data_IF_016238490408
#
_entry.id   IF_016238490408
#
_cell.length_a   1.000
_cell.length_b   1.000
_cell.length_c   1.000
_cell.angle_alpha   90.00
_cell.angle_beta   90.00
_cell.angle_gamma   90.00
#
_symmetry.space_group_name_H-M   'P 1'
#
loop_
_entity.id
_entity.type
_entity.pdbx_description
1 polymer ?
#
# COMPACT_ATOMS: atom_id res chain seq x y z
N UNK A 1 -2.44 -23.84 11.34
CA UNK A 1 -2.35 -22.77 10.48
C UNK A 1 -0.96 -22.17 11.05
N UNK A 2 -0.83 -21.44 12.48
CA UNK A 2 0.22 -21.08 13.64
C UNK A 2 1.64 -21.48 12.48
N UNK A 3 1.86 -22.51 12.35
CA UNK A 3 3.07 -22.77 11.59
C UNK A 3 3.14 -22.25 10.31
N UNK A 4 2.12 -21.99 9.52
CA UNK A 4 2.16 -21.66 8.21
C UNK A 4 2.41 -20.21 8.14
N UNK A 5 1.14 -19.69 9.28
CA UNK A 5 1.66 -18.03 8.96
C UNK A 5 3.28 -17.68 9.75
N UNK A 6 3.45 -18.22 10.68
CA UNK A 6 4.78 -17.76 10.95
C UNK A 6 6.04 -18.18 9.72
N UNK A 7 5.87 -19.46 9.21
CA UNK A 7 6.32 -19.66 8.26
C UNK A 7 6.60 -18.05 6.79
N UNK A 8 4.82 -17.73 7.03
CA UNK A 8 4.69 -16.68 5.73
C UNK A 8 5.28 -15.74 6.19
N UNK A 9 5.26 -15.28 7.34
CA UNK A 9 5.84 -13.18 8.05
C UNK A 9 7.05 -13.65 7.92
N UNK A 10 7.85 -14.85 8.33
CA UNK A 10 9.33 -14.89 8.53
C UNK A 10 9.64 -14.62 7.13
N UNK A 11 9.29 -15.40 5.71
CA UNK A 11 9.59 -15.73 4.65
C UNK A 11 9.54 -14.28 3.82
N UNK A 12 8.44 -13.49 4.19
CA UNK A 12 7.75 -12.07 3.52
C UNK A 12 8.44 -10.97 3.88
N UNK A 13 8.88 -10.89 5.29
CA UNK A 13 9.58 -9.84 5.66
C UNK A 13 11.21 -9.99 5.30
N UNK A 14 11.72 -11.29 5.18
CA UNK A 14 13.04 -11.59 4.69
C UNK A 14 13.13 -11.66 3.23
N UNK A 15 12.07 -11.05 2.15
CA UNK A 15 11.51 -11.21 0.83
C UNK A 15 12.81 -10.58 0.63
N UNK A 16 13.53 -10.38 -1.03
CA UNK A 16 14.30 -9.62 -1.56
C UNK A 16 13.34 -8.43 -2.34
N UNK A 17 12.40 -8.60 -3.12
CA UNK A 17 11.34 -7.55 -3.33
C UNK A 17 10.90 -6.81 -2.57
N UNK A 18 10.35 -7.22 -1.36
CA UNK A 18 9.61 -6.40 0.12
C UNK A 18 11.13 -5.55 0.62
N UNK A 19 12.06 -6.03 0.75
CA UNK A 19 13.12 -5.29 0.96
C UNK A 19 13.46 -3.86 0.10
N UNK A 20 13.90 -4.27 -0.97
CA UNK A 20 13.98 -3.25 -2.15
C UNK A 20 12.66 -2.16 -2.59
N UNK A 21 11.89 -2.93 -2.67
CA UNK A 21 11.00 -2.19 -3.66
C UNK A 21 10.27 -1.22 -2.22
N UNK A 22 9.88 -2.13 -1.48
CA UNK A 22 8.72 -1.94 -0.40
C UNK A 22 9.32 -1.06 0.84
N UNK A 23 10.72 -1.53 0.95
CA UNK A 23 11.60 -1.11 2.19
C UNK A 23 12.61 0.34 1.77
N UNK A 24 14.05 -0.23 0.92
CA UNK A 24 14.94 0.79 0.76
C UNK A 24 14.47 1.82 -0.30
N UNK A 25 13.32 1.55 -1.07
CA UNK A 25 13.18 2.55 -2.06
C UNK A 25 12.22 3.79 -1.24
N UNK A 26 11.66 2.84 -0.70
CA UNK A 26 10.18 4.08 0.01
C UNK A 26 11.17 4.65 0.59
N UNK A 27 11.92 4.37 2.10
CA UNK A 27 13.10 4.88 2.64
C UNK A 27 13.54 6.10 2.34
N UNK A 28 14.40 5.85 0.41
CA UNK A 28 15.03 6.45 -0.03
C UNK A 28 14.47 7.83 -0.32
N UNK A 29 13.25 7.63 -1.19
CA UNK A 29 12.32 8.56 -1.27
C UNK A 29 11.57 9.52 0.09
N UNK A 30 11.51 8.93 1.26
CA UNK A 30 11.07 9.73 2.66
C UNK A 30 11.95 10.59 2.71
N UNK A 31 13.94 9.97 2.77
CA UNK A 31 15.10 10.82 2.90
C UNK A 31 15.20 12.17 1.94
N UNK A 32 14.72 11.54 0.84
CA UNK A 32 14.67 13.22 -0.44
C UNK A 32 13.58 14.43 -0.28
N UNK A 33 12.47 13.63 0.54
CA UNK A 33 11.55 14.63 1.37
C UNK A 33 12.21 14.82 2.42
N UNK A 34 12.57 14.78 3.07
CA UNK A 34 13.04 15.23 4.44
C UNK A 34 13.86 16.00 4.51
N UNK A 35 15.02 16.07 3.58
CA UNK A 35 16.25 16.54 3.44
C UNK A 35 16.28 17.81 2.25
N UNK A 36 16.11 16.94 1.20
CA UNK A 36 16.08 17.77 -0.07
C UNK A 36 15.00 18.87 -0.51
N UNK A 37 13.75 17.83 -0.51
CA UNK A 37 13.05 18.95 -1.21
C UNK A 37 12.04 19.58 0.10
N UNK A 38 12.28 19.40 1.19
CA UNK A 38 11.84 20.25 2.58
C UNK A 38 12.68 21.97 2.38
N UNK A 39 13.73 21.60 1.87
CA UNK A 39 14.19 23.62 1.25
C UNK A 39 13.03 24.65 0.44
N UNK A 40 12.14 23.17 -0.03
CA UNK A 40 10.69 24.49 -0.95
C UNK A 40 10.00 25.68 0.44
N UNK A 41 9.96 24.82 1.58
CA UNK A 41 9.40 25.68 2.88
C UNK A 41 9.92 26.85 2.90
N UNK A 42 11.09 27.09 2.50
CA UNK A 42 11.46 28.18 3.29
C UNK A 42 11.00 29.38 3.17
N UNK A 43 9.87 29.34 1.70
CA UNK A 43 9.46 31.00 1.68
C UNK A 43 8.37 30.49 2.07
N UNK A 44 7.37 29.97 2.51
CA UNK A 44 6.30 29.49 3.22
C UNK A 44 6.96 30.99 5.01
N UNK A 45 5.71 31.51 5.17
CA UNK A 45 5.69 32.56 6.19
C UNK A 45 5.95 31.49 7.29
N UNK A 46 6.84 32.13 8.72
CA UNK A 46 6.66 31.63 9.83
C UNK A 46 5.68 31.20 10.30
N UNK A 47 4.55 32.42 10.32
CA UNK A 47 3.03 32.29 11.39
C UNK A 47 2.08 30.63 11.08
N UNK A 48 2.24 30.33 9.61
CA UNK A 48 1.87 29.11 8.95
C UNK A 48 2.78 27.70 8.45
N UNK A 49 4.26 27.94 8.52
CA UNK A 49 5.51 27.28 8.79
C UNK A 49 5.10 26.10 9.65
N UNK A 50 4.69 25.96 10.52
CA UNK A 50 3.79 24.50 11.53
C UNK A 50 3.23 23.74 10.90
N UNK A 51 2.31 24.31 10.64
CA UNK A 51 0.85 23.51 9.73
C UNK A 51 1.31 23.01 8.25
N UNK A 52 2.10 24.34 7.52
CA UNK A 52 2.40 24.03 6.15
C UNK A 52 3.91 22.56 6.06
N UNK A 53 4.19 22.55 7.35
CA UNK A 53 5.55 21.54 7.53
C UNK A 53 4.76 20.21 7.76
N UNK A 54 3.51 20.35 8.34
CA UNK A 54 3.07 19.12 9.05
C UNK A 54 1.87 18.60 7.92
N UNK A 55 1.45 19.27 7.25
CA UNK A 55 0.71 18.91 5.77
C UNK A 55 1.80 18.31 4.74
N UNK A 56 2.54 19.12 4.61
CA UNK A 56 3.91 18.29 3.90
C UNK A 56 4.31 17.29 4.10
N UNK A 57 4.55 16.77 5.27
CA UNK A 57 5.01 15.41 6.00
C UNK A 57 4.09 14.53 5.89
N UNK A 58 2.56 14.51 6.05
CA UNK A 58 1.75 13.99 5.94
C UNK A 58 1.46 13.53 4.94
N UNK A 59 1.62 14.74 3.71
CA UNK A 59 2.31 13.69 1.70
C UNK A 59 3.14 12.61 1.76
N UNK A 60 3.73 12.97 2.18
CA UNK A 60 4.77 12.00 2.23
C UNK A 60 4.56 10.42 3.17
N UNK A 61 4.21 11.08 4.24
CA UNK A 61 3.71 9.53 4.88
C UNK A 61 2.63 8.82 3.77
N UNK A 62 1.92 9.48 3.14
CA UNK A 62 0.60 8.98 2.64
C UNK A 62 1.20 8.22 1.41
N UNK A 63 2.44 8.85 0.81
CA UNK A 63 3.27 7.79 0.17
C UNK A 63 3.86 6.72 0.36
N UNK A 64 4.62 6.73 1.70
CA UNK A 64 5.22 5.94 2.00
C UNK A 64 3.95 4.59 2.71
N UNK A 65 3.14 4.77 2.70
CA UNK A 65 2.39 3.70 3.01
C UNK A 65 1.67 3.25 2.16
N UNK A 66 1.01 3.81 1.31
CA UNK A 66 0.54 2.94 -0.10
C UNK A 66 1.79 2.22 -1.27
N UNK A 67 2.77 3.11 -1.31
CA UNK A 67 4.04 2.69 -2.23
C UNK A 67 4.43 1.65 -1.37
N UNK A 68 4.87 1.42 0.20
CA UNK A 68 5.44 0.22 0.64
C UNK A 68 4.64 -1.36 1.00
N UNK A 69 3.18 -0.82 1.27
CA UNK A 69 2.57 -1.71 1.27
C UNK A 69 1.79 -2.55 -0.15
N UNK A 70 2.08 -1.33 -1.60
CA UNK A 70 2.40 -1.72 -2.70
C UNK A 70 3.17 -2.68 -3.01
N UNK A 71 4.52 -3.11 -2.54
CA UNK A 71 5.62 -3.23 -2.15
C UNK A 71 5.43 -4.86 -1.67
N UNK A 72 4.68 -4.83 -0.71
CA UNK A 72 3.89 -6.20 -0.44
C UNK A 72 3.59 -7.06 -1.39
N UNK A 73 2.78 -6.38 -2.28
CA UNK A 73 1.99 -7.19 -3.39
C UNK A 73 2.93 -7.98 -4.15
N UNK A 74 4.47 -7.35 -4.84
CA UNK A 74 4.99 -7.93 -5.71
C UNK A 74 5.46 -9.31 -4.98
N UNK A 75 5.73 -9.29 -3.64
CA UNK A 75 6.51 -10.63 -2.29
C UNK A 75 5.19 -11.49 -2.70
N UNK A 76 3.84 -10.95 -2.43
CA UNK A 76 2.66 -12.24 -2.84
C UNK A 76 2.65 -12.89 -4.16
N UNK A 77 3.26 -12.22 -5.32
CA UNK A 77 3.06 -12.53 -6.39
C UNK A 77 4.44 -13.45 -6.79
N UNK A 78 5.60 -13.54 -6.27
CA UNK A 78 6.31 -14.41 -6.53
C UNK A 78 6.18 -15.33 -5.73
N UNK A 79 5.35 -15.36 -4.34
CA UNK A 79 5.48 -16.38 -3.17
C UNK A 79 4.49 -17.36 -4.20
N UNK A 80 3.07 -16.71 -4.52
CA UNK A 80 2.37 -17.68 -5.55
C UNK A 80 2.67 -18.35 -6.49
N UNK A 81 3.42 -17.84 -7.50
CA UNK A 81 4.10 -18.05 -8.75
C UNK A 81 4.77 -19.14 -8.29
N UNK A 82 5.73 -19.23 -7.13
CA UNK A 82 6.85 -20.26 -7.04
C UNK A 82 6.08 -21.09 -6.30
N UNK A 83 5.04 -21.41 -5.64
CA UNK A 83 3.89 -22.18 -5.11
C UNK A 83 3.24 -22.60 -6.11
N UNK A 84 3.09 -22.39 -7.54
CA UNK A 84 1.85 -23.34 -8.30
C UNK A 84 2.47 -24.85 -8.76
N UNK A 85 3.35 -24.96 -8.52
CA UNK A 85 3.91 -26.57 -8.96
C UNK A 85 3.41 -27.11 -7.70
N UNK A 86 3.70 -26.92 -6.14
CA UNK A 86 2.98 -27.76 -5.11
C UNK A 86 1.91 -27.16 -4.42
N UNK A 87 1.39 -26.41 -4.87
CA UNK A 87 -0.40 -25.68 -4.25
C UNK A 87 -0.94 -27.23 -4.70
N UNK A 88 -1.57 -27.16 -6.12
CA UNK A 88 -2.58 -28.31 -6.32
C UNK A 88 -2.28 -29.80 -5.76
N UNK A 89 -0.82 -30.61 -5.71
CA UNK A 89 -0.14 -31.41 -4.39
C UNK A 89 -0.46 -31.15 -3.42
N UNK A 90 -0.75 -30.05 -2.55
CA UNK A 90 -0.70 -30.24 -1.02
C UNK A 90 -2.55 -29.97 -0.93
N UNK A 91 -3.04 -29.49 -1.83
CA UNK A 91 -4.77 -29.37 -2.13
C UNK A 91 -4.83 -30.61 -2.00
N UNK A 92 -4.65 -31.87 -3.26
CA UNK A 92 -5.01 -32.56 -3.20
C UNK A 92 -4.85 -33.98 -2.06
N UNK A 93 -3.40 -33.81 -1.93
CA UNK A 93 -2.91 -35.26 -1.40
C UNK A 93 -2.56 -34.78 0.04
N UNK A 94 -2.80 -33.78 0.57
CA UNK A 94 -2.12 -33.26 1.95
C UNK A 94 -3.38 -32.63 2.60
N UNK A 95 -3.18 -31.89 3.91
CA UNK A 95 -4.11 -31.34 4.73
C UNK A 95 -4.62 -30.06 4.04
N UNK A 96 -4.45 -29.56 3.71
CA UNK A 96 -3.86 -28.03 3.32
C UNK A 96 -5.24 -28.19 2.32
N UNK A 97 -6.25 -27.06 2.48
CA UNK A 97 -7.63 -26.58 1.96
C UNK A 97 -7.10 -25.03 0.98
N UNK A 98 -7.39 -24.61 -0.01
CA UNK A 98 -7.85 -23.63 -0.39
C UNK A 98 -7.81 -22.29 0.32
N UNK A 99 -9.18 -22.42 0.95
CA UNK A 99 -9.25 -21.64 2.18
C UNK A 99 -8.48 -21.49 3.22
N UNK A 100 -8.15 -22.72 3.60
CA UNK A 100 -6.90 -22.54 4.96
C UNK A 100 -5.80 -21.88 4.27
N UNK A 101 -5.07 -21.80 3.13
CA UNK A 101 -3.98 -21.11 2.74
C UNK A 101 -4.73 -20.01 2.56
N UNK A 102 -5.46 -19.48 1.51
CA UNK A 102 -5.69 -18.36 2.01
C UNK A 102 -6.00 -17.40 3.01
N UNK A 103 -7.04 -18.13 4.32
CA UNK A 103 -6.81 -17.19 5.37
C UNK A 103 -5.24 -17.46 5.92
N UNK A 104 -4.51 -18.30 5.85
CA UNK A 104 -3.22 -18.01 6.95
C UNK A 104 -2.58 -17.17 5.72
N UNK A 105 -2.66 -16.86 4.59
CA UNK A 105 -2.17 -15.43 3.22
C UNK A 105 -2.25 -14.43 4.10
N UNK A 106 -3.90 -14.33 4.14
CA UNK A 106 -4.55 -13.00 4.31
C UNK A 106 -3.73 -12.87 6.24
N UNK A 107 -3.88 -13.52 7.06
CA UNK A 107 -3.32 -13.02 8.95
C UNK A 107 -2.08 -13.13 8.65
N UNK A 108 -1.31 -13.67 7.39
CA UNK A 108 0.50 -13.79 7.50
C UNK A 108 1.07 -12.08 7.25
N UNK A 109 0.26 -11.66 5.61
CA UNK A 109 0.41 -10.39 5.55
C UNK A 109 0.07 -9.51 6.42
N UNK A 110 -0.92 -9.54 6.66
CA UNK A 110 -1.46 -8.68 7.84
C UNK A 110 -0.58 -8.26 9.21
N UNK A 111 -0.02 -9.19 9.67
CA UNK A 111 1.07 -8.95 10.76
C UNK A 111 2.24 -8.51 9.43
N UNK A 112 3.00 -8.53 8.34
CA UNK A 112 3.79 -8.10 7.50
C UNK A 112 3.30 -6.53 7.16
N UNK A 113 2.27 -6.09 7.00
CA UNK A 113 1.80 -5.06 6.92
C UNK A 113 2.27 -4.30 7.91
N UNK A 114 1.43 -4.62 8.96
CA UNK A 114 1.25 -3.57 10.43
C UNK A 114 3.48 -3.75 10.72
N UNK A 115 4.27 -4.46 10.30
CA UNK A 115 5.61 -4.33 10.82
C UNK A 115 5.97 -3.06 9.78
N UNK A 116 5.99 -3.45 7.92
CA UNK A 116 6.48 -2.38 7.41
C UNK A 116 5.76 -0.91 7.29
N UNK A 117 4.08 -1.26 7.94
CA UNK A 117 3.47 0.01 7.72
C UNK A 117 3.97 1.04 9.39
N UNK A 118 4.42 0.34 10.19
CA UNK A 118 5.27 0.98 11.51
C UNK A 118 6.10 1.26 11.34
N UNK A 119 7.34 0.72 10.41
CA UNK A 119 8.83 0.57 10.14
C UNK A 119 8.51 2.05 9.36
N UNK A 120 7.51 2.39 8.05
CA UNK A 120 7.68 3.54 7.19
C UNK A 120 6.95 4.76 8.39
N UNK A 121 6.02 4.56 9.26
CA UNK A 121 5.70 5.47 10.13
C UNK A 121 6.82 6.05 10.75
N UNK A 122 7.69 5.02 12.09
CA UNK A 122 8.84 5.99 12.39
C UNK A 122 9.59 6.31 11.35
N UNK A 123 10.33 6.10 9.82
CA UNK A 123 11.43 6.30 8.92
C UNK A 123 10.82 7.94 9.26
N UNK A 124 9.22 7.84 8.41
CA UNK A 124 9.09 9.50 8.43
C UNK A 124 8.86 10.48 9.13
N UNK A 125 8.38 9.94 10.89
CA UNK A 125 8.20 10.51 12.20
C UNK A 125 9.84 11.12 12.48
N UNK A 126 11.07 9.74 12.05
CA UNK A 126 12.07 10.24 12.21
C UNK A 126 12.77 11.78 11.72
N UNK A 127 13.02 11.15 10.31
CA UNK A 127 13.59 11.51 9.20
C UNK A 127 13.31 13.22 9.39
N UNK A 128 11.84 13.47 9.52
CA UNK A 128 10.69 14.70 8.98
C UNK A 128 11.64 15.78 10.38
N UNK A 129 11.42 14.86 12.08
CA UNK A 129 11.24 15.47 13.23
C UNK A 129 13.06 15.75 13.48
N UNK A 130 13.88 15.22 12.94
CA UNK A 130 15.61 15.64 13.02
C UNK A 130 16.20 16.08 12.23
N UNK A 131 15.55 16.65 10.62
CA UNK A 131 15.89 17.04 9.52
C UNK A 131 16.70 18.74 9.63
N UNK A 132 16.66 19.54 10.89
CA UNK A 132 16.68 20.36 11.48
C UNK A 132 15.85 21.97 11.14
N UNK A 133 14.49 21.59 10.84
CA UNK A 133 13.42 22.66 10.67
C UNK A 133 12.75 22.69 12.08
N UNK A 134 12.98 22.08 13.02
CA UNK A 134 12.65 22.73 14.09
C UNK A 134 11.13 22.08 14.85
N UNK A 135 10.88 21.19 13.79
CA UNK A 135 9.24 20.78 13.61
C UNK A 135 9.20 19.03 14.37
N UNK A 136 8.76 19.28 15.72
CA UNK A 136 8.73 17.14 15.45
C UNK A 136 7.01 17.25 15.01
N UNK A 137 7.02 15.96 14.57
CA UNK A 137 5.88 15.33 13.98
C UNK A 137 5.70 13.93 14.18
N UNK A 138 4.36 13.51 14.30
CA UNK A 138 4.35 12.16 14.80
C UNK A 138 2.23 12.16 14.68
N UNK A 139 2.31 10.71 14.02
CA UNK A 139 0.82 10.64 13.56
C UNK A 139 -0.10 10.76 14.87
N UNK A 140 -0.74 11.90 14.55
CA UNK A 140 -2.07 12.55 15.49
C UNK A 140 -2.97 11.59 16.00
N UNK A 141 -3.49 10.28 15.39
CA UNK A 141 -4.77 9.82 15.25
C UNK A 141 -3.92 8.13 14.75
N UNK A 142 -3.10 7.63 16.27
CA UNK A 142 -2.53 6.48 16.12
C UNK A 142 -3.34 4.97 15.60
N UNK A 143 -5.02 5.12 16.06
CA UNK A 143 -5.62 4.15 15.77
C UNK A 143 -6.01 4.29 14.37
N UNK A 144 -6.30 5.34 13.57
CA UNK A 144 -6.55 5.17 12.45
C UNK A 144 -5.51 5.28 11.41
N UNK A 145 -4.47 5.84 11.96
CA UNK A 145 -2.68 5.21 10.75
C UNK A 145 -2.49 3.46 11.20
N UNK A 146 -3.13 2.92 12.21
CA UNK A 146 -2.84 1.44 12.41
C UNK A 146 -3.96 0.58 11.20
N UNK A 147 -5.47 1.38 11.38
CA UNK A 147 -6.70 1.12 10.73
C UNK A 147 -5.81 1.35 8.93
N UNK A 148 -5.37 2.23 8.59
CA UNK A 148 -4.94 2.66 7.31
C UNK A 148 -3.87 1.48 7.00
N UNK A 149 -2.98 0.78 7.60
CA UNK A 149 -2.00 -0.13 7.22
C UNK A 149 -2.53 -1.41 7.48
N UNK A 150 -3.70 -1.60 8.17
CA UNK A 150 -4.53 -2.88 7.81
C UNK A 150 -5.22 -3.01 6.84
N UNK A 151 -5.92 -1.78 6.53
CA UNK A 151 -7.04 -2.04 5.22
C UNK A 151 -6.17 -1.69 4.03
N UNK A 152 -5.42 -1.36 4.29
CA UNK A 152 -4.26 -1.28 2.62
C UNK A 152 -3.25 -3.03 2.79
N UNK A 153 -2.81 -2.76 3.17
CA UNK A 153 -2.45 -4.51 3.68
C UNK A 153 -3.16 -5.61 3.28
N UNK A 154 -4.60 -5.49 3.48
CA UNK A 154 -5.29 -6.37 3.20
C UNK A 154 -6.14 -6.28 1.89
N UNK A 155 -5.91 -4.72 1.16
CA UNK A 155 -6.18 -4.86 0.03
C UNK A 155 -5.30 -5.03 -1.17
N UNK A 156 -4.02 -4.78 -0.52
CA UNK A 156 -2.85 -4.94 -1.45
C UNK A 156 -2.78 -6.46 -1.92
N UNK A 157 -2.59 -7.36 -0.62
CA UNK A 157 -3.03 -8.79 -0.43
C UNK A 157 -3.98 -9.41 -1.57
N UNK A 158 -5.13 -8.82 -1.12
CA UNK A 158 -6.27 -9.39 -2.48
C UNK A 158 -6.12 -9.09 -3.49
N UNK A 159 -5.22 -7.72 -3.95
CA UNK A 159 -5.08 -7.43 -5.35
C UNK A 159 -4.10 -8.33 -6.01
N UNK A 160 -2.89 -8.37 -5.27
CA UNK A 160 -1.87 -9.64 -5.79
C UNK A 160 -2.33 -10.86 -5.89
N UNK A 161 -3.47 -11.45 -5.83
CA UNK A 161 -4.04 -12.70 -5.00
C UNK A 161 -4.53 -12.89 -6.62
N UNK A 162 -5.59 -11.73 -6.90
CA UNK A 162 -6.36 -11.49 -8.17
C UNK A 162 -5.51 -11.53 -9.74
N UNK A 163 -4.60 -10.69 -9.64
CA UNK A 163 -3.67 -10.61 -10.49
C UNK A 163 -2.79 -11.41 -11.02
N UNK A 164 -2.49 -12.58 -9.83
CA UNK A 164 -1.05 -13.91 -10.03
C UNK A 164 -2.50 -14.74 -10.58
N UNK A 165 -3.53 -15.10 -10.15
CA UNK A 165 -4.19 -15.81 -10.76
C UNK A 165 -4.98 -15.69 -12.02
N UNK A 166 -5.20 -14.07 -12.29
CA UNK A 166 -5.28 -14.11 -13.89
C UNK A 166 -4.33 -14.60 -14.67
N UNK A 167 -3.11 -13.67 -14.11
CA UNK A 167 -1.70 -14.22 -14.70
C UNK A 167 -1.31 -15.80 -15.22
N UNK A 168 -1.38 -16.30 -14.09
CA UNK A 168 -1.65 -18.24 -13.82
C UNK A 168 -2.64 -18.62 -15.47
N UNK A 169 -3.71 -18.38 -15.41
CA UNK A 169 -4.76 -18.53 -15.90
C UNK A 169 -4.61 -18.06 -17.15
N UNK A 170 -4.89 -16.66 -17.88
CA UNK A 170 -4.93 -16.31 -18.49
C UNK A 170 -4.01 -16.02 -19.36
N UNK A 171 -2.76 -14.62 -18.45
CA UNK A 171 -1.57 -14.36 -19.76
C UNK A 171 -0.17 -14.96 -19.89
N UNK A 172 -0.17 -16.36 -18.50
CA UNK A 172 0.81 -16.87 -18.97
C UNK A 172 2.04 -16.23 -17.80
N UNK A 173 3.06 -17.35 -17.63
CA UNK A 173 4.04 -17.10 -16.51
C UNK A 173 5.06 -16.10 -17.07
N UNK A 174 5.11 -16.19 -18.60
CA UNK A 174 5.82 -14.80 -18.97
C UNK A 174 5.89 -13.32 -18.70
N UNK A 175 4.42 -13.35 -18.23
CA UNK A 175 4.43 -12.35 -17.97
C UNK A 175 4.24 -11.59 -16.44
N UNK A 176 4.70 -12.60 -15.70
CA UNK A 176 4.35 -12.54 -13.96
C UNK A 176 5.61 -11.29 -13.43
N UNK A 177 6.36 -10.72 -13.63
CA UNK A 177 7.11 -9.92 -13.43
C UNK A 177 6.31 -8.74 -13.71
N UNK A 178 6.03 -8.02 -14.73
CA UNK A 178 5.48 -7.11 -15.25
C UNK A 178 4.03 -7.12 -14.22
N UNK A 179 3.12 -7.79 -14.45
CA UNK A 179 1.90 -8.30 -13.10
C UNK A 179 2.43 -8.16 -11.94
N UNK A 180 3.30 -8.55 -11.13
CA UNK A 180 3.65 -8.27 -9.87
C UNK A 180 3.74 -6.78 -9.42
N UNK A 181 4.29 -5.93 -10.76
CA UNK A 181 5.03 -4.40 -10.70
C UNK A 181 3.69 -3.81 -10.55
N UNK A 182 2.82 -3.61 -11.13
CA UNK A 182 1.16 -3.19 -11.08
C UNK A 182 0.66 -2.54 -9.99
N UNK A 183 0.38 -3.22 -8.59
CA UNK A 183 0.39 -2.40 -7.53
C UNK A 183 1.33 -1.44 -6.96
N UNK A 184 2.53 -1.52 -7.50
CA UNK A 184 3.45 -0.26 -7.51
C UNK A 184 2.92 1.03 -8.48
N UNK A 185 3.44 0.46 -9.56
CA UNK A 185 2.73 1.60 -10.47
C UNK A 185 1.57 2.25 -10.15
N UNK A 186 0.60 1.40 -9.91
CA UNK A 186 -1.16 2.09 -9.46
C UNK A 186 -0.83 3.04 -8.06
N UNK A 187 -0.28 2.46 -6.98
CA UNK A 187 0.19 2.90 -6.35
C UNK A 187 1.28 4.65 -6.15
N UNK A 188 1.95 4.51 -7.10
CA UNK A 188 2.64 5.25 -7.52
C UNK A 188 1.58 6.97 -8.05
N UNK A 189 1.01 6.51 -9.40
CA UNK A 189 0.07 7.00 -10.24
C UNK A 189 -0.83 7.43 -9.44
N UNK A 190 -1.52 6.73 -8.62
CA UNK A 190 -2.85 7.62 -7.91
C UNK A 190 -1.98 8.47 -6.49
N UNK A 191 -1.05 8.28 -5.93
CA UNK A 191 -0.81 9.70 -5.10
C UNK A 191 -0.39 10.85 -6.22
N UNK A 192 0.15 10.76 -6.85
CA UNK A 192 0.84 11.59 -7.99
C UNK A 192 -0.74 12.59 -8.81
N UNK A 193 -1.62 11.38 -8.89
CA UNK A 193 -2.50 12.04 -9.25
C UNK A 193 -3.80 12.73 -7.93
N UNK A 194 -3.33 12.70 -7.05
CA UNK A 194 -4.11 13.17 -5.58
C UNK A 194 -3.09 14.71 -5.84
N UNK A 195 -1.78 14.59 -5.65
CA UNK A 195 -1.27 15.65 -5.71
C UNK A 195 -1.50 17.07 -6.65
N UNK A 196 -1.47 16.49 -8.14
CA UNK A 196 -1.71 17.44 -8.89
C UNK A 196 -2.86 17.68 -9.24
N UNK A 197 -3.91 16.68 -9.55
CA UNK A 197 -5.47 16.71 -9.99
C UNK A 197 -5.85 18.42 -9.33
N UNK A 198 -6.85 18.27 -10.29
CA UNK A 198 -7.66 19.84 -9.51
C UNK A 198 -9.23 19.10 -9.29
N UNK A 199 -9.47 18.24 -8.87
CA UNK A 199 -10.76 17.32 -9.00
C UNK A 199 -11.54 18.09 -7.43
N UNK A 200 -13.28 18.71 -8.23
CA UNK A 200 -13.64 19.32 -7.00
C UNK A 200 -14.23 18.69 -6.35
N UNK A 201 -14.69 17.00 -6.64
CA UNK A 201 -15.97 16.55 -6.06
C UNK A 201 -14.43 15.35 -5.55
N UNK A 202 -15.12 14.69 -4.63
CA UNK A 202 -14.52 13.66 -3.58
C UNK A 202 -14.86 12.32 -4.10
N UNK A 203 -15.75 11.96 -5.16
CA UNK A 203 -16.14 10.91 -5.63
C UNK A 203 -15.02 10.27 -5.78
N UNK A 204 -13.82 10.58 -6.70
CA UNK A 204 -12.70 10.41 -7.00
C UNK A 204 -11.80 9.22 -6.25
N UNK A 205 -11.95 10.19 -5.18
CA UNK A 205 -11.22 9.66 -4.18
C UNK A 205 -11.61 8.21 -3.09
N UNK A 206 -13.31 8.50 -3.35
CA UNK A 206 -13.84 7.09 -3.06
C UNK A 206 -13.86 6.19 -3.78
N UNK A 207 -14.08 6.32 -5.18
CA UNK A 207 -14.09 5.53 -5.87
C UNK A 207 -13.09 4.25 -5.85
N UNK A 208 -11.70 5.13 -5.99
CA UNK A 208 -10.23 4.80 -6.04
C UNK A 208 -9.70 3.66 -4.69
N UNK A 209 -9.64 2.69 -4.59
CA UNK A 209 -8.95 2.29 -3.20
C UNK A 209 -7.27 2.71 -3.31
N UNK A 210 -6.69 2.65 -4.25
CA UNK A 210 -5.37 3.79 -3.34
C UNK A 210 -5.43 4.87 -2.41
N UNK A 211 -6.57 5.67 -3.72
CA UNK A 211 -6.60 7.04 -3.21
C UNK A 211 -7.53 7.10 -1.52
N UNK A 212 -8.05 6.05 -1.28
CA UNK A 212 -9.13 6.09 -0.51
C UNK A 212 -8.23 5.69 1.26
N UNK A 213 -6.79 4.90 0.54
CA UNK A 213 -6.04 3.88 2.13
C UNK A 213 -5.03 5.22 2.09
N UNK A 214 -4.59 6.03 0.87
CA UNK A 214 -3.78 6.71 1.08
C UNK A 214 -4.17 8.14 1.81
N UNK A 215 -5.78 8.43 1.72
CA UNK A 215 -6.21 9.66 2.65
C UNK A 215 -6.40 8.98 4.40
N UNK A 216 -6.53 7.80 4.29
CA UNK A 216 -7.28 7.59 5.68
C UNK A 216 -5.85 7.39 6.46
N UNK A 217 -4.78 6.88 5.74
CA UNK A 217 -2.98 7.42 6.26
C UNK A 217 -2.86 8.74 6.55
N UNK A 218 -2.95 9.76 5.57
CA UNK A 218 -3.40 10.88 5.77
C UNK A 218 -3.82 11.54 6.43
N UNK A 219 -5.05 11.06 7.10
CA UNK A 219 -5.94 11.90 8.46
C UNK A 219 -5.34 10.80 9.25
N UNK A 220 -4.87 9.84 9.69
CA UNK A 220 -4.57 9.41 10.55
C UNK A 220 -3.40 10.00 11.28
N UNK A 221 -2.01 10.60 10.13
CA UNK A 221 -0.93 11.47 10.28
C UNK A 221 -1.63 12.64 10.99
N UNK A 222 -2.38 13.44 10.18
CA UNK A 222 -2.39 14.90 10.52
C UNK A 222 -3.68 15.11 11.27
N UNK A 223 -4.77 14.03 12.00
CA UNK A 223 -5.11 14.52 12.98
C UNK A 223 -6.45 15.33 11.98
N UNK A 224 -6.81 15.61 11.03
CA UNK A 224 -7.58 16.68 10.87
C UNK A 224 -8.07 16.00 9.31
N UNK A 225 -9.08 16.76 8.69
CA UNK A 225 -10.46 15.92 7.16
C UNK A 225 -8.69 16.53 5.84
N UNK A 226 -8.48 15.89 5.12
CA UNK A 226 -7.71 15.81 3.88
C UNK A 226 -8.84 16.73 2.68
N UNK A 227 -7.78 17.53 1.97
CA UNK A 227 -8.98 18.15 0.96
C UNK A 227 -8.94 16.84 0.05
N UNK A 228 -10.00 17.25 -0.87
CA UNK A 228 -9.99 16.07 -2.50
C UNK A 228 -9.13 16.39 -3.01
N UNK A 229 -8.06 17.31 -3.01
CA UNK A 229 -7.42 17.26 -3.92
C UNK A 229 -6.21 19.01 -3.21
N UNK A 230 -4.80 18.14 -3.26
CA UNK A 230 -3.79 18.85 -2.83
C UNK A 230 -3.41 19.76 -3.83
N UNK A 231 -3.61 19.55 -5.79
CA UNK A 231 -3.50 21.07 -6.56
C UNK A 231 -4.13 22.05 -7.09
N UNK A 232 -5.39 21.86 -5.90
CA UNK A 232 -6.32 23.09 -5.63
C UNK A 232 -5.76 24.05 -4.72
N UNK A 233 -4.75 23.50 -4.18
CA UNK A 233 -4.02 24.64 -3.08
C UNK A 233 -3.07 25.58 -3.62
N UNK A 234 -2.26 24.29 -4.79
CA UNK A 234 -1.28 25.06 -5.40
C UNK A 234 -0.98 25.64 -6.12
N UNK A 235 -2.47 25.44 -6.87
CA UNK A 235 -3.21 26.79 -8.20
C UNK A 235 -3.87 27.73 -7.83
N UNK A 236 -3.84 27.78 -6.48
CA UNK A 236 -4.25 29.22 -5.92
C UNK A 236 -5.95 29.29 -6.23
N UNK A 237 -6.71 28.21 -6.64
CA UNK A 237 -8.36 28.15 -7.04
C UNK A 237 -8.87 28.42 -6.54
N UNK A 238 -9.66 28.08 -4.75
CA UNK A 238 -10.23 27.96 -4.05
C UNK A 238 -9.82 28.32 -2.45
N UNK A 239 -10.36 29.02 -1.84
CA UNK A 239 -10.66 29.66 -0.19
C UNK A 239 -10.83 28.64 0.40
N UNK A 240 -11.81 27.56 -0.09
CA UNK A 240 -12.69 26.49 0.65
C UNK A 240 -12.58 24.90 0.09
N UNK A 241 -11.74 24.48 0.01
CA UNK A 241 -11.35 23.21 -0.82
C UNK A 241 -12.25 22.09 -0.10
N UNK A 242 -13.24 21.45 -0.52
CA UNK A 242 -14.21 20.27 -0.05
C UNK A 242 -12.99 19.43 0.65
N UNK A 243 -13.66 18.65 1.65
CA UNK A 243 -12.88 17.84 2.38
C UNK A 243 -13.62 16.39 2.35
N UNK A 244 -12.36 15.03 2.42
CA UNK A 244 -13.12 13.72 2.51
C UNK A 244 -13.76 13.44 3.61
N UNK A 245 -14.44 12.66 3.67
CA UNK A 245 -14.92 12.07 5.13
C UNK A 245 -14.39 10.80 5.13
N UNK A 246 -13.87 10.54 6.08
CA UNK A 246 -12.98 9.32 6.64
C UNK A 246 -13.91 8.41 6.73
N UNK A 247 -15.13 8.17 7.01
CA UNK A 247 -16.20 6.86 6.82
C UNK A 247 -16.66 6.45 5.49
N UNK A 248 -16.47 7.32 4.45
CA UNK A 248 -16.44 6.92 3.16
C UNK A 248 -15.48 6.21 2.52
N UNK A 249 -14.24 6.98 3.01
CA UNK A 249 -13.03 6.38 2.20
C UNK A 249 -13.02 5.04 3.11
N UNK A 250 -13.10 4.19 4.41
CA UNK A 250 -12.78 3.17 5.37
C UNK A 250 -13.83 2.40 4.66
N UNK A 251 -15.33 2.75 4.33
CA UNK A 251 -16.48 2.15 3.41
C UNK A 251 -15.75 1.90 2.03
N UNK A 252 -15.34 2.33 1.56
CA UNK A 252 -14.56 2.57 0.29
C UNK A 252 -13.67 0.95 0.06
N UNK A 253 -12.36 1.52 0.95
CA UNK A 253 -11.29 0.48 1.03
C UNK A 253 -11.80 -1.14 1.62
N UNK A 254 -12.92 -0.69 2.67
CA UNK A 254 -13.95 -1.96 2.78
C UNK A 254 -14.39 -2.76 1.47
N UNK A 255 -14.77 -2.59 1.14
CA UNK A 255 -15.84 -2.76 -0.34
C UNK A 255 -15.01 -3.39 -1.14
N UNK A 256 -13.64 -2.98 -1.89
CA UNK A 256 -13.12 -3.18 -2.78
C UNK A 256 -11.81 -4.45 -1.73
N UNK A 257 -11.63 -4.61 -0.94
CA UNK A 257 -11.01 -5.56 -0.09
C UNK A 257 -12.28 -6.78 -0.30
N UNK A 258 -13.16 -6.47 0.17
CA UNK A 258 -13.98 -7.81 0.82
C UNK A 258 -14.22 -8.29 -0.76
N UNK A 259 -14.64 -7.52 -2.25
CA UNK A 259 -14.76 -8.11 -3.19
C UNK A 259 -14.37 -8.61 -4.07
N UNK A 260 -13.08 -8.08 -3.63
CA UNK A 260 -11.77 -8.76 -4.58
C UNK A 260 -11.18 -10.28 -3.74
N UNK A 261 -11.24 -10.15 -2.33
CA UNK A 261 -10.96 -11.18 -1.53
C UNK A 261 -11.84 -12.47 -2.11
N UNK A 262 -13.82 -12.02 -2.10
CA UNK A 262 -14.86 -12.55 -2.71
C UNK A 262 -13.79 -13.80 -4.57
N UNK A 263 -13.01 -12.81 -5.16
CA UNK A 263 -13.17 -13.03 -6.25
C UNK A 263 -12.25 -14.44 -6.16
N UNK A 264 -11.02 -13.61 -5.65
CA UNK A 264 -9.79 -14.71 -4.69
C UNK A 264 -10.33 -16.15 -4.70
N UNK A 265 -11.67 -15.83 -3.42
CA UNK A 265 -12.20 -17.28 -3.11
C UNK A 265 -12.75 -18.38 -3.96
N UNK A 266 -13.24 -17.68 -5.12
CA UNK A 266 -13.83 -18.59 -6.35
C UNK A 266 -12.61 -19.22 -7.52
N UNK A 267 -11.70 -18.16 -7.64
CA UNK A 267 -10.71 -18.63 -8.82
C UNK A 267 -9.28 -19.21 -8.16
N UNK A 268 -9.13 -19.17 -6.72
CA UNK A 268 -7.96 -19.92 -6.23
C UNK A 268 -8.53 -21.68 -6.42
N UNK A 269 -9.89 -21.95 -6.48
CA UNK A 269 -10.08 -23.08 -6.45
C UNK A 269 -9.82 -23.76 -7.93
N UNK A 270 -9.23 -22.89 -8.95
CA UNK A 270 -9.04 -23.19 -10.41
C UNK A 270 -7.75 -23.23 -10.83
N UNK A 271 -7.51 -23.27 -9.86
CA UNK A 271 -5.79 -22.86 -9.97
C UNK A 271 -5.09 -24.23 -10.47
N UNK A 272 -4.62 -24.71 -11.93
CA UNK A 272 -4.06 -25.91 -12.65
C UNK A 272 -2.68 -25.79 -12.52
N UNK A 273 -1.77 -26.71 -12.46
CA UNK A 273 -0.70 -27.09 -12.65
C UNK A 273 -0.20 -26.66 -13.51
N UNK A 274 0.92 -25.43 -13.77
CA UNK A 274 1.67 -25.16 -14.87
C UNK A 274 2.75 -25.26 -14.59
N UNK A 275 4.06 -25.45 -15.78
CA UNK A 275 5.22 -25.43 -15.30
C UNK A 275 6.39 -24.32 -15.27
N UNK A 276 6.88 -24.65 -14.11
CA UNK A 276 8.04 -23.13 -13.75
C UNK A 276 8.67 -22.96 -14.68
N UNK A 277 8.86 -23.73 -15.30
CA UNK A 277 10.41 -23.40 -16.82
C UNK A 277 9.60 -22.69 -17.79
N UNK A 278 7.88 -22.53 -17.62
CA UNK A 278 7.55 -21.15 -18.70
C UNK A 278 7.99 -19.96 -18.42
N UNK A 279 8.06 -19.52 -17.13
CA UNK A 279 8.81 -18.15 -16.26
C UNK A 279 10.06 -18.26 -16.66
N UNK A 280 11.18 -19.42 -16.89
CA UNK A 280 12.35 -19.17 -16.96
C UNK A 280 13.13 -18.88 -18.63
N UNK A 281 12.05 -19.20 -19.35
CA UNK A 281 12.27 -18.49 -20.61
C UNK A 281 12.36 -17.29 -20.75
N UNK A 282 13.73 -16.47 -20.74
CA UNK A 282 14.14 -15.02 -20.95
C UNK A 282 15.02 -14.96 -20.09
#
# INVERSE_FOLDING_TARGET
MKKLVLYIVKRFLTSKPLIGWGILFTFFWIFVGAYLESSSLNSVPTSIFKEAYYTYTTSWFMFAIIYSLSGLATTVSYTITYQTGSLPFLFKFGKLTPRKYLASVYVGMEIVSLVIGLLMTAFTTILFSTNGKGVFVYPANIPITILAILLAGFFMTSLAFLLDIVVIKYLGLKNQNFVSFIPLILGFIFYFLYIYSTFKSAIPDYLSPFNALMLIAGIGFYGKALPVSMGQFTAGMETSVPSVSLTYLVASALIWGIVLSVIDTVLIKKITLRNINEGKIF
#
